data_IF_553827512792
#
_entry.id   IF_553827512792
#
_cell.length_a   1.000
_cell.length_b   1.000
_cell.length_c   1.000
_cell.angle_alpha   90.00
_cell.angle_beta   90.00
_cell.angle_gamma   90.00
#
_symmetry.space_group_name_H-M   'P 1'
#
loop_
_entity.id
_entity.type
_entity.pdbx_description
1 polymer ?
#
# COMPACT_ATOMS: atom_id res chain seq x y z
N UNK A 1 4.68 -7.39 -50.44
CA UNK A 1 5.38 -7.63 -49.45
C UNK A 1 6.58 -7.30 -48.02
N UNK A 2 7.73 -6.72 -48.55
CA UNK A 2 8.64 -6.37 -47.71
C UNK A 2 7.71 -4.93 -46.92
N UNK A 3 7.06 -4.38 -47.89
CA UNK A 3 6.79 -3.06 -46.84
C UNK A 3 5.55 -3.42 -45.65
N UNK A 4 4.92 -4.29 -45.86
CA UNK A 4 3.78 -4.52 -44.91
C UNK A 4 4.48 -5.29 -43.49
N UNK A 5 5.89 -6.66 -44.18
CA UNK A 5 6.50 -6.94 -42.42
C UNK A 5 7.08 -5.57 -42.19
N UNK A 6 7.32 -4.63 -42.25
CA UNK A 6 7.98 -3.26 -41.93
C UNK A 6 7.00 -2.62 -41.20
N UNK A 7 5.85 -2.71 -41.74
CA UNK A 7 4.51 -2.01 -40.75
C UNK A 7 4.01 -2.60 -39.65
N UNK A 8 4.27 -4.38 -39.47
CA UNK A 8 3.76 -4.89 -38.78
C UNK A 8 4.76 -5.30 -37.52
N UNK A 9 6.50 -4.63 -37.93
CA UNK A 9 7.17 -4.71 -36.77
C UNK A 9 7.40 -3.40 -36.07
N UNK A 10 7.11 -2.51 -36.83
CA UNK A 10 6.46 -0.84 -35.93
C UNK A 10 5.75 -1.10 -35.15
N UNK A 11 4.30 -1.90 -35.78
CA UNK A 11 3.09 -1.59 -34.68
C UNK A 11 3.47 -3.06 -33.18
N UNK A 12 4.30 -3.95 -33.99
CA UNK A 12 5.01 -4.65 -32.11
C UNK A 12 6.00 -3.70 -31.84
N UNK A 13 6.51 -3.06 -32.29
CA UNK A 13 7.74 -2.31 -31.62
C UNK A 13 7.08 -1.46 -30.56
N UNK A 14 5.72 -0.75 -31.07
CA UNK A 14 5.45 0.18 -30.34
C UNK A 14 4.31 -0.38 -28.86
N UNK A 15 3.50 -1.57 -29.67
CA UNK A 15 3.11 -1.88 -27.97
C UNK A 15 4.16 -2.43 -27.34
N UNK A 16 5.09 -2.85 -27.28
CA UNK A 16 6.23 -3.37 -26.20
C UNK A 16 6.98 -1.91 -25.54
N UNK A 17 6.63 -0.64 -25.84
CA UNK A 17 6.92 0.14 -25.13
C UNK A 17 5.92 0.87 -23.83
N UNK A 18 4.98 0.20 -23.64
CA UNK A 18 4.01 0.46 -22.64
C UNK A 18 4.63 -0.40 -21.01
N UNK A 19 5.83 -0.55 -20.99
CA UNK A 19 6.24 -0.49 -19.58
C UNK A 19 6.07 0.81 -18.68
N UNK A 20 4.46 0.98 -18.43
CA UNK A 20 4.03 1.61 -17.11
C UNK A 20 4.90 0.97 -16.00
N UNK A 21 4.96 2.34 -15.41
CA UNK A 21 5.75 1.91 -13.91
C UNK A 21 4.57 1.35 -13.14
N UNK A 22 4.11 0.34 -12.69
CA UNK A 22 3.49 -0.68 -12.34
C UNK A 22 3.69 -0.30 -10.62
N UNK A 23 2.32 0.15 -9.82
CA UNK A 23 2.10 0.11 -8.52
C UNK A 23 2.26 -1.23 -8.03
N UNK A 24 3.54 -1.39 -7.23
CA UNK A 24 4.05 -2.70 -6.45
C UNK A 24 2.75 -3.08 -5.65
N UNK A 25 1.48 -4.33 -5.12
CA UNK A 25 1.18 -4.40 -3.89
C UNK A 25 1.54 -5.56 -3.16
N UNK A 26 1.67 -5.99 -1.79
CA UNK A 26 1.90 -6.75 -0.99
C UNK A 26 1.34 -6.88 0.40
N UNK A 27 1.31 -7.80 1.08
CA UNK A 27 0.42 -7.92 2.37
C UNK A 27 1.17 -8.76 2.92
N UNK A 28 1.31 -8.64 4.15
CA UNK A 28 1.63 -9.57 5.01
C UNK A 28 0.82 -10.02 6.37
N UNK A 29 0.74 -11.03 6.67
CA UNK A 29 -0.47 -11.49 8.17
C UNK A 29 0.29 -12.08 8.85
N UNK A 30 -0.15 -12.25 10.06
CA UNK A 30 0.05 -12.97 11.12
C UNK A 30 -1.13 -14.67 11.14
N UNK A 31 -0.09 -15.20 10.65
CA UNK A 31 -0.49 -16.78 10.56
C UNK A 31 -1.41 -17.18 12.03
N UNK A 32 -2.30 -17.95 11.52
CA UNK A 32 -3.23 -18.26 12.84
C UNK A 32 -4.19 -17.09 13.75
N UNK A 33 -4.84 -16.32 12.53
CA UNK A 33 -5.57 -15.13 13.03
C UNK A 33 -7.22 -15.57 12.22
N UNK A 34 -7.79 -15.39 13.73
CA UNK A 34 -9.39 -15.34 12.62
C UNK A 34 -9.70 -13.82 12.36
N UNK A 35 -9.51 -13.80 10.71
CA UNK A 35 -10.80 -12.47 10.49
C UNK A 35 -12.21 -13.03 10.62
N UNK A 36 -12.49 -13.83 10.80
CA UNK A 36 -14.11 -13.78 10.37
C UNK A 36 -15.13 -13.22 11.45
N UNK A 37 -14.38 -13.03 12.54
CA UNK A 37 -15.17 -12.72 13.69
C UNK A 37 -14.73 -10.90 13.85
N UNK A 38 -14.15 -10.17 12.92
CA UNK A 38 -13.27 -8.74 13.91
C UNK A 38 -14.14 -7.79 12.49
N UNK A 39 -15.00 -7.32 12.83
CA UNK A 39 -15.69 -6.70 11.80
C UNK A 39 -16.07 -4.49 11.77
N UNK A 40 -15.22 -4.40 13.03
CA UNK A 40 -15.22 -3.00 13.60
C UNK A 40 -13.90 -2.90 13.59
N UNK A 41 -13.88 -0.94 12.90
CA UNK A 41 -12.34 -0.83 12.74
C UNK A 41 -12.44 0.92 13.48
N UNK A 42 -11.45 0.95 13.92
CA UNK A 42 -11.25 2.58 14.51
C UNK A 42 -9.67 3.43 13.54
N UNK A 43 -9.82 4.69 13.44
CA UNK A 43 -8.37 4.37 12.55
C UNK A 43 -7.39 5.20 14.41
N UNK A 44 -6.52 4.93 14.48
CA UNK A 44 -5.40 4.80 15.87
C UNK A 44 -4.40 6.47 15.34
N UNK A 45 -3.98 6.12 14.10
CA UNK A 45 -3.12 6.84 13.84
C UNK A 45 -3.28 7.07 12.16
N UNK A 46 -2.76 8.66 11.35
CA UNK A 46 -2.67 8.68 9.96
C UNK A 46 -1.47 9.44 9.81
N UNK A 47 -0.10 9.10 9.67
CA UNK A 47 0.65 10.01 8.87
C UNK A 47 1.28 10.13 7.57
N UNK A 48 1.69 11.18 7.03
CA UNK A 48 1.26 11.44 6.15
C UNK A 48 2.53 12.67 5.60
N UNK A 49 3.58 12.18 4.80
CA UNK A 49 5.31 12.71 4.59
C UNK A 49 5.25 13.37 3.10
N UNK A 50 4.13 13.48 2.51
CA UNK A 50 4.10 14.04 1.08
C UNK A 50 3.07 15.52 0.58
N UNK A 51 4.27 16.52 0.47
CA UNK A 51 3.59 17.96 0.62
C UNK A 51 2.34 17.55 -0.45
N UNK A 52 1.34 18.20 -0.10
CA UNK A 52 0.23 19.10 -0.90
C UNK A 52 -0.98 17.87 -0.63
N UNK A 53 -0.79 16.69 0.00
CA UNK A 53 -1.97 15.31 0.23
C UNK A 53 -2.49 15.41 1.25
N UNK A 54 -3.79 15.17 1.54
CA UNK A 54 -5.03 15.68 1.89
C UNK A 54 -5.16 14.26 3.02
N UNK A 55 -4.89 14.35 4.11
CA UNK A 55 -5.03 13.08 4.90
C UNK A 55 -5.73 12.69 5.26
N UNK A 56 -6.68 13.28 5.09
CA UNK A 56 -8.31 12.89 5.35
C UNK A 56 -8.94 12.28 3.96
N UNK A 57 -8.89 12.79 3.03
CA UNK A 57 -9.03 12.19 1.44
C UNK A 57 -8.40 10.99 1.82
N UNK A 58 -7.23 10.55 2.21
CA UNK A 58 -6.62 9.19 2.31
C UNK A 58 -7.41 8.62 3.22
N UNK A 59 -7.80 8.97 4.20
CA UNK A 59 -8.78 8.23 5.24
C UNK A 59 -9.87 8.19 4.34
N UNK A 60 -10.54 8.69 4.05
CA UNK A 60 -12.15 8.71 3.44
C UNK A 60 -12.21 7.57 2.20
N UNK A 61 -10.78 7.04 1.16
CA UNK A 61 -10.66 6.63 0.48
C UNK A 61 -10.39 5.14 1.05
N UNK A 62 -9.88 5.03 1.87
CA UNK A 62 -9.38 3.69 2.59
C UNK A 62 -11.19 3.40 3.58
N UNK A 63 -11.66 4.30 4.00
CA UNK A 63 -12.95 3.71 4.37
C UNK A 63 -13.89 3.18 3.72
N UNK A 64 -13.93 3.88 2.66
CA UNK A 64 -15.15 3.53 1.34
C UNK A 64 -14.40 1.98 0.88
N UNK A 65 -13.41 1.73 1.19
CA UNK A 65 -12.91 0.26 0.37
C UNK A 65 -12.94 -0.75 1.72
N UNK A 66 -12.93 -0.22 2.77
CA UNK A 66 -13.35 -1.11 4.05
C UNK A 66 -14.81 -1.45 4.30
N UNK A 67 -16.08 -0.61 3.98
CA UNK A 67 -17.32 -0.10 4.05
C UNK A 67 -17.78 -1.44 2.71
N UNK A 68 -17.32 -1.31 1.95
CA UNK A 68 -17.88 -2.26 0.47
C UNK A 68 -17.03 -3.78 0.90
N UNK A 69 -16.00 -3.71 1.92
CA UNK A 69 -15.77 -5.14 2.10
C UNK A 69 -16.74 -5.44 3.46
N UNK A 70 -17.35 -4.50 4.01
CA UNK A 70 -18.35 -4.95 5.31
C UNK A 70 -17.78 -4.26 6.44
N UNK A 71 -16.73 -4.04 6.83
CA UNK A 71 -16.19 -3.17 7.52
C UNK A 71 -17.12 -2.04 8.01
N UNK A 72 -17.07 -1.70 9.63
CA UNK A 72 -17.88 -0.69 10.00
C UNK A 72 -16.88 0.34 11.20
N UNK A 73 -16.47 1.39 10.80
CA UNK A 73 -16.14 2.19 11.38
C UNK A 73 -16.80 2.61 13.04
N UNK A 74 -15.98 2.50 14.47
CA UNK A 74 -16.62 2.52 15.39
C UNK A 74 -15.81 3.06 16.64
N UNK A 75 -16.26 4.25 16.59
CA UNK A 75 -15.58 4.98 17.74
C UNK A 75 -15.51 4.16 19.54
N UNK A 76 -16.14 3.14 19.64
CA UNK A 76 -16.89 2.23 21.15
C UNK A 76 -16.19 1.20 21.08
N UNK A 77 -15.43 0.42 21.15
CA UNK A 77 -14.73 -0.49 21.53
C UNK A 77 -14.30 -1.08 20.34
N UNK A 78 -13.41 -0.74 19.11
CA UNK A 78 -13.09 -1.79 18.11
C UNK A 78 -12.58 -2.80 17.83
N UNK A 79 -13.01 -3.70 16.97
CA UNK A 79 -12.01 -4.70 17.13
C UNK A 79 -10.79 -4.72 16.31
N UNK A 80 -10.50 -3.74 15.44
CA UNK A 80 -9.52 -3.07 14.43
C UNK A 80 -8.86 -1.84 15.12
N UNK A 81 -7.62 -1.92 15.17
CA UNK A 81 -6.81 -0.46 15.40
C UNK A 81 -6.53 -0.34 13.96
N UNK A 82 -6.25 0.77 13.19
CA UNK A 82 -5.82 0.96 11.52
C UNK A 82 -4.92 2.03 11.84
N UNK A 83 -3.34 1.79 11.30
CA UNK A 83 -2.70 2.81 11.00
C UNK A 83 -2.13 3.06 9.55
N UNK A 84 -2.17 4.49 9.15
CA UNK A 84 -1.90 4.83 7.77
C UNK A 84 -0.69 5.43 8.02
N UNK A 85 0.31 5.15 7.00
CA UNK A 85 1.83 5.72 6.56
C UNK A 85 1.77 6.28 5.22
N UNK A 86 2.05 7.72 4.80
CA UNK A 86 2.03 7.60 3.24
C UNK A 86 3.65 8.28 3.52
N UNK A 87 4.46 7.99 2.71
CA UNK A 87 5.67 8.52 2.42
C UNK A 87 6.66 8.93 1.04
N UNK A 88 7.16 9.66 0.80
CA UNK A 88 8.34 9.52 -0.74
C UNK A 88 9.31 8.57 -0.28
N UNK A 89 10.05 7.87 -1.50
CA UNK A 89 11.67 7.06 -1.19
C UNK A 89 12.12 7.38 -2.24
N UNK A 90 13.21 7.22 -2.54
CA UNK A 90 13.96 6.66 -3.68
C UNK A 90 14.12 5.73 -4.58
N UNK A 91 13.94 5.44 -5.01
CA UNK A 91 13.43 3.99 -6.35
C UNK A 91 14.81 3.88 -6.50
N UNK A 92 15.25 2.82 -6.05
CA UNK A 92 16.72 1.55 -6.20
C UNK A 92 16.76 1.08 -6.96
N UNK A 93 16.72 1.40 -8.60
CA UNK A 93 15.84 0.82 -9.86
C UNK A 93 16.41 -0.76 -10.04
N UNK A 94 16.37 -1.42 -8.96
CA UNK A 94 16.31 -2.69 -8.86
C UNK A 94 15.27 -3.79 -7.97
N UNK A 95 15.15 -4.57 -8.06
CA UNK A 95 14.30 -5.47 -7.14
C UNK A 95 14.30 -5.69 -5.44
N UNK A 96 14.54 -4.43 -5.04
CA UNK A 96 14.10 -4.76 -3.45
C UNK A 96 13.05 -4.29 -3.02
N UNK A 97 12.41 -5.49 -3.12
CA UNK A 97 11.17 -5.38 -1.65
C UNK A 97 11.71 -5.51 -0.64
N UNK A 98 10.81 -4.35 -0.14
CA UNK A 98 11.30 -4.12 1.76
C UNK A 98 10.26 -5.55 2.01
N UNK A 99 11.36 -6.08 2.57
CA UNK A 99 10.00 -7.71 3.24
C UNK A 99 9.86 -6.80 4.97
N UNK A 100 9.06 -6.31 4.97
CA UNK A 100 8.84 -5.77 6.22
C UNK A 100 7.92 -7.29 6.90
N UNK A 101 8.37 -7.70 7.02
CA UNK A 101 8.08 -9.36 7.87
C UNK A 101 7.10 -8.88 9.02
N UNK A 102 5.93 -8.95 9.24
CA UNK A 102 5.41 -9.39 10.55
C UNK A 102 6.18 -10.34 11.50
N UNK A 103 6.81 -10.70 11.46
CA UNK A 103 8.35 -10.93 11.55
C UNK A 103 8.66 -10.37 13.20
N UNK A 104 8.41 -10.84 14.74
CA UNK A 104 8.36 -10.48 16.54
C UNK A 104 8.79 -9.79 16.47
N UNK A 105 8.39 -9.11 18.13
CA UNK A 105 8.24 -7.42 18.33
C UNK A 105 10.20 -7.68 19.03
N UNK A 106 10.62 -7.21 18.07
CA UNK A 106 12.54 -6.86 18.16
C UNK A 106 11.64 -5.60 19.43
N UNK A 107 12.09 -5.60 20.70
CA UNK A 107 11.71 -4.72 21.67
C UNK A 107 11.94 -3.50 21.39
N UNK A 108 10.57 -2.82 22.06
CA UNK A 108 10.60 -1.67 22.89
C UNK A 108 10.63 -0.17 22.37
N UNK A 109 12.10 -0.08 20.93
CA UNK A 109 12.26 0.88 20.22
C UNK A 109 12.62 0.22 18.49
N UNK A 110 11.20 0.13 18.11
CA UNK A 110 11.14 -0.52 16.67
C UNK A 110 11.10 0.74 15.76
N UNK A 111 12.43 1.39 15.63
CA UNK A 111 12.55 2.62 14.79
C UNK A 111 13.03 1.47 13.05
N UNK A 112 11.53 2.27 12.51
CA UNK A 112 11.76 1.78 11.24
C UNK A 112 13.15 2.70 10.94
N UNK A 113 14.00 1.92 10.75
CA UNK A 113 15.54 3.12 10.17
C UNK A 113 15.01 3.24 8.85
N UNK A 114 14.62 4.70 9.07
CA UNK A 114 14.84 5.79 7.51
C UNK A 114 16.25 5.79 7.40
N UNK A 115 17.02 5.04 6.97
CA UNK A 115 18.41 5.18 6.64
C UNK A 115 18.41 6.53 5.85
N UNK A 116 18.50 7.48 6.64
CA UNK A 116 19.14 9.03 5.13
C UNK A 116 20.41 8.50 4.93
N UNK A 117 20.71 7.22 4.18
CA UNK A 117 21.47 7.31 3.49
C UNK A 117 21.49 8.02 1.93
N UNK A 118 22.44 9.02 2.24
CA UNK A 118 22.71 10.12 0.91
C UNK A 118 22.88 9.54 -0.51
N UNK A 119 21.91 8.17 -1.01
CA UNK A 119 22.22 7.64 -2.33
C UNK A 119 22.11 8.70 -3.36
N UNK A 120 23.65 8.92 -3.68
CA UNK A 120 24.03 9.17 -4.70
C UNK A 120 23.79 8.56 -6.47
N UNK A 121 22.07 8.75 -6.62
CA UNK A 121 22.07 8.06 -7.54
C UNK A 121 20.95 8.74 -7.76
N UNK A 122 20.30 8.94 -9.67
CA UNK A 122 19.34 9.78 -10.23
C UNK A 122 17.81 8.33 -9.93
N UNK A 123 18.08 8.46 -8.84
CA UNK A 123 16.27 6.80 -8.13
C UNK A 123 15.26 8.08 -8.48
N UNK A 124 14.28 7.81 -9.14
CA UNK A 124 13.13 8.25 -9.19
C UNK A 124 12.17 8.10 -8.04
N UNK A 125 11.83 9.30 -7.34
CA UNK A 125 11.39 9.56 -6.17
C UNK A 125 9.52 8.97 -6.53
N UNK A 126 9.29 7.82 -5.56
CA UNK A 126 7.93 7.30 -5.53
C UNK A 126 7.57 7.56 -4.05
N UNK A 127 6.28 7.54 -4.02
CA UNK A 127 5.43 7.19 -3.56
C UNK A 127 4.99 5.67 -2.99
N UNK A 128 4.70 5.52 -1.08
CA UNK A 128 4.77 4.31 -0.21
C UNK A 128 3.23 4.44 0.15
N UNK A 129 2.66 3.93 0.29
CA UNK A 129 1.36 3.89 1.37
C UNK A 129 1.55 2.39 1.98
N UNK A 130 1.45 2.31 3.59
CA UNK A 130 1.53 1.32 4.28
C UNK A 130 0.30 1.57 5.42
N UNK A 131 -0.63 0.29 5.19
CA UNK A 131 -1.68 0.20 6.17
C UNK A 131 -1.13 -1.24 7.02
N UNK A 132 -1.21 -0.48 8.04
CA UNK A 132 -1.22 -1.27 8.98
C UNK A 132 -2.71 -1.67 10.31
N UNK A 133 -3.17 -3.09 10.08
CA UNK A 133 -4.63 -3.21 11.07
C UNK A 133 -3.84 -4.17 12.64
N UNK A 134 -4.08 -3.67 13.35
CA UNK A 134 -3.67 -4.58 14.33
C UNK A 134 -5.39 -4.69 15.23
N UNK A 135 -5.17 -6.07 15.64
CA UNK A 135 -6.60 -6.58 16.68
C UNK A 135 -6.34 -5.58 17.92
N UNK A 136 -7.05 -4.85 18.60
CA UNK A 136 -7.52 -3.86 19.40
C UNK A 136 -7.44 -5.09 20.76
N UNK A 137 -7.85 -5.99 20.83
CA UNK A 137 -7.90 -6.48 22.06
C UNK A 137 -6.26 -7.19 22.49
N UNK A 138 -6.00 -7.96 21.46
CA UNK A 138 -4.28 -8.60 21.94
C UNK A 138 -3.47 -6.88 21.82
N UNK A 139 -3.81 -5.49 21.41
CA UNK A 139 -2.82 -5.14 20.28
C UNK A 139 -1.20 -6.02 20.11
N UNK A 140 -2.21 -6.91 19.18
CA UNK A 140 -1.21 -7.07 18.21
C UNK A 140 -1.45 -6.85 16.62
N UNK A 141 0.12 -6.24 15.68
CA UNK A 141 -0.52 -6.31 14.04
C UNK A 141 -0.89 -7.43 13.69
N UNK A 142 -2.07 -7.66 12.92
CA UNK A 142 -2.37 -9.01 12.04
C UNK A 142 -2.31 -8.98 11.18
N UNK A 143 -2.44 -7.32 10.09
CA UNK A 143 -2.17 -7.30 8.95
C UNK A 143 -1.44 -6.22 8.47
N UNK A 144 -0.66 -6.67 7.58
CA UNK A 144 -0.05 -5.09 6.79
C UNK A 144 -0.20 -5.16 5.10
N UNK A 145 -0.43 -3.84 4.57
CA UNK A 145 -0.77 -3.80 3.15
C UNK A 145 0.56 -2.74 3.49
N UNK A 146 1.00 -2.98 1.85
CA UNK A 146 2.01 -1.72 1.15
C UNK A 146 1.43 -1.53 0.01
N UNK A 147 1.47 -0.58 -0.65
CA UNK A 147 1.63 0.10 -2.29
C UNK A 147 3.09 1.13 -2.48
N UNK A 148 3.89 0.16 -3.36
CA UNK A 148 4.92 1.03 -3.70
C UNK A 148 4.88 1.15 -5.05
N UNK A 149 5.97 2.26 -5.57
CA UNK A 149 6.24 2.40 -7.00
C UNK A 149 4.85 3.84 -7.23
N UNK A 150 4.59 4.54 -6.29
CA UNK A 150 3.13 5.53 -6.38
C UNK A 150 3.81 6.55 -7.09
N UNK A 151 3.62 6.93 -8.34
CA UNK A 151 4.04 8.07 -8.79
C UNK A 151 4.14 9.53 -7.74
N UNK A 152 4.50 10.46 -7.67
CA UNK A 152 4.26 11.42 -6.46
C UNK A 152 2.40 12.49 -7.10
N UNK A 153 2.62 12.34 -8.73
CA UNK A 153 1.57 13.10 -9.23
C UNK A 153 0.17 12.71 -8.42
N UNK A 154 0.24 11.51 -8.23
CA UNK A 154 -1.07 10.81 -7.85
C UNK A 154 -1.55 11.23 -6.36
N UNK A 155 -0.53 11.73 -5.96
CA UNK A 155 -0.86 11.93 -4.22
C UNK A 155 -1.66 13.63 -4.48
N UNK A 156 -1.83 14.04 -5.87
CA UNK A 156 -2.48 15.65 -5.98
C UNK A 156 -4.12 15.57 -6.01
N UNK A 157 -4.39 16.34 -5.57
CA UNK A 157 -6.23 16.72 -5.49
C UNK A 157 -6.74 16.51 -7.02
N UNK A 158 -6.22 16.35 -8.19
CA UNK A 158 -6.42 16.35 -9.28
C UNK A 158 -6.65 14.66 -9.41
N UNK A 159 -5.84 14.02 -8.90
CA UNK A 159 -5.26 12.36 -9.39
C UNK A 159 -6.30 11.33 -8.50
N UNK A 160 -7.26 11.91 -7.77
CA UNK A 160 -8.23 11.71 -6.67
C UNK A 160 -8.51 9.62 -7.04
N UNK A 161 -8.70 9.94 -8.28
CA UNK A 161 -8.93 8.18 -8.89
C UNK A 161 -8.14 7.13 -8.93
N UNK A 162 -6.55 8.17 -9.24
CA UNK A 162 -5.51 7.12 -9.10
C UNK A 162 -5.39 6.24 -7.58
N UNK A 163 -5.51 7.29 -6.52
CA UNK A 163 -5.52 7.08 -5.05
C UNK A 163 -6.73 6.46 -4.84
N UNK A 164 -7.76 6.60 -5.33
CA UNK A 164 -9.02 5.17 -4.77
C UNK A 164 -8.62 4.16 -5.44
N UNK A 165 -8.06 3.88 -6.78
CA UNK A 165 -7.66 2.58 -7.25
C UNK A 165 -6.28 1.60 -6.08
N UNK A 166 -5.76 2.76 -5.83
CA UNK A 166 -4.52 2.39 -5.12
C UNK A 166 -4.76 1.42 -3.63
N UNK A 167 -5.95 2.47 -3.66
CA UNK A 167 -6.41 1.82 -2.18
C UNK A 167 -7.28 0.63 -2.13
N UNK A 168 -8.36 0.40 -3.71
CA UNK A 168 -9.02 -0.76 -3.74
C UNK A 168 -8.41 -2.02 -3.85
N UNK A 169 -6.78 -1.70 -4.58
CA UNK A 169 -6.07 -2.69 -5.03
C UNK A 169 -5.52 -3.26 -3.54
N UNK A 170 -4.80 -2.49 -3.04
CA UNK A 170 -4.23 -2.72 -1.30
C UNK A 170 -4.90 -3.20 -0.45
N UNK A 171 -6.44 -2.93 -0.84
CA UNK A 171 -7.04 -3.34 0.30
C UNK A 171 -8.06 -4.71 0.29
N UNK A 172 -8.12 -4.76 -1.32
CA UNK A 172 -8.45 -5.93 -1.41
C UNK A 172 -7.91 -7.34 -0.84
N UNK A 173 -6.65 -6.95 -0.85
CA UNK A 173 -5.84 -8.22 0.18
C UNK A 173 -6.15 -8.71 1.87
N UNK A 174 -7.12 -7.87 2.42
CA UNK A 174 -7.77 -8.01 3.73
C UNK A 174 -9.45 -8.27 3.65
N UNK A 175 -9.80 -8.93 4.24
CA UNK A 175 -8.48 -9.93 4.70
C UNK A 175 -8.28 -10.92 4.09
N UNK A 176 -6.54 -11.76 4.24
CA UNK A 176 -6.15 -12.47 3.61
C UNK A 176 -7.19 -13.76 3.42
N UNK A 177 -6.68 -13.69 2.60
CA UNK A 177 -8.28 -16.09 1.98
C UNK A 177 -7.15 -16.70 2.61
N UNK A 178 -7.49 -16.83 3.62
CA UNK A 178 -6.73 -18.38 4.65
C UNK A 178 -7.68 -19.64 4.00
N UNK A 179 -6.28 -20.01 2.68
CA UNK A 179 -6.38 -21.20 1.83
C UNK A 179 -6.56 -22.43 3.44
N UNK A 180 -7.74 -22.86 3.79
CA UNK A 180 -7.94 -23.89 4.63
C UNK A 180 -6.80 -25.15 4.12
N UNK A 181 -6.22 -25.32 5.00
CA UNK A 181 -4.65 -25.98 4.78
C UNK A 181 -5.99 -27.79 5.74
#
# INVERSE_FOLDING_TARGET
MKSAISRFLAIAAVMLLSACAQIRYGDDFKSGTDFNNLKTYQWRSATVDIGGTDKNLLQQLADAQLRAQGFISSDSAPDLLLDLQVFSRVSSGGNTSIGIGIGMPVGRHGSIGLGTGKLLGQGKQEGVIVVDITQAQSNTLIWRGTAEGIPLINFSLKAENKLRETFTQLLQQFPPQTVAR
#
